data_IF_752114861074
#
_entry.id   IF_752114861074
#
_cell.length_a   1.000
_cell.length_b   1.000
_cell.length_c   1.000
_cell.angle_alpha   90.00
_cell.angle_beta   90.00
_cell.angle_gamma   90.00
#
_symmetry.space_group_name_H-M   'P 1'
#
loop_
_entity.id
_entity.type
_entity.pdbx_description
1 polymer ?
#
# COMPACT_ATOMS: atom_id res chain seq x y z
N UNK A 1 -14.24 10.41 29.43
CA UNK A 1 -13.51 10.67 28.08
C UNK A 1 -13.28 9.86 27.40
N UNK A 2 -13.87 9.26 26.57
CA UNK A 2 -12.85 8.15 26.01
C UNK A 2 -12.25 8.59 24.34
N UNK A 3 -11.22 8.09 24.72
CA UNK A 3 -10.39 8.64 23.79
C UNK A 3 -10.57 8.06 22.21
N UNK A 4 -10.95 8.42 21.18
CA UNK A 4 -11.23 7.33 20.06
C UNK A 4 -10.00 7.80 19.50
N UNK A 5 -8.56 6.24 19.49
CA UNK A 5 -7.81 6.39 18.52
C UNK A 5 -8.79 6.47 16.91
N UNK A 6 -7.67 7.09 16.05
CA UNK A 6 -8.39 7.35 14.88
C UNK A 6 -8.43 5.34 14.32
N UNK A 7 -9.15 4.85 13.40
CA UNK A 7 -9.49 3.94 13.00
C UNK A 7 -8.13 3.65 11.73
N UNK A 8 -7.52 3.16 11.72
CA UNK A 8 -6.30 3.55 10.81
C UNK A 8 -6.84 1.98 9.49
N UNK A 9 -6.77 2.43 8.39
CA UNK A 9 -6.85 1.67 7.30
C UNK A 9 -5.39 0.83 6.68
N UNK A 10 -5.49 -0.10 6.03
CA UNK A 10 -3.76 -1.28 5.25
C UNK A 10 -4.64 -0.65 4.14
N UNK A 11 -3.55 -1.28 3.09
CA UNK A 11 -3.54 -1.07 1.21
C UNK A 11 -2.65 -1.64 1.33
N UNK A 12 -2.62 -2.51 0.01
CA UNK A 12 -1.71 -2.68 -0.74
C UNK A 12 -1.64 -1.95 -2.42
N UNK A 13 -0.57 -1.14 -2.58
CA UNK A 13 -0.46 -0.29 -3.96
C UNK A 13 0.36 -0.83 -4.91
N UNK A 14 -0.09 -1.11 -6.06
CA UNK A 14 0.81 -1.98 -7.10
C UNK A 14 1.66 -0.72 -7.99
N UNK A 15 2.83 -1.00 -8.12
CA UNK A 15 3.20 0.06 -9.17
C UNK A 15 4.17 -1.24 -10.16
N UNK A 16 4.01 -0.61 -11.57
CA UNK A 16 4.70 -1.42 -12.27
C UNK A 16 6.31 -0.89 -12.39
N UNK A 17 7.28 -1.95 -11.79
CA UNK A 17 8.63 -1.58 -12.23
C UNK A 17 9.13 -0.89 -12.64
N UNK A 18 8.91 -0.76 -14.29
CA UNK A 18 9.59 -0.37 -15.11
C UNK A 18 9.01 0.97 -15.61
N UNK A 19 7.64 1.48 -14.72
CA UNK A 19 7.21 3.03 -14.65
C UNK A 19 7.39 3.33 -13.59
N UNK A 20 7.47 2.91 -12.34
CA UNK A 20 7.74 3.74 -10.91
C UNK A 20 8.49 2.34 -10.56
N UNK A 21 9.27 2.25 -9.77
CA UNK A 21 10.13 1.47 -8.55
C UNK A 21 9.75 2.28 -7.38
N UNK A 22 9.72 1.33 -6.69
CA UNK A 22 9.22 1.83 -4.73
C UNK A 22 10.20 2.58 -4.39
N UNK A 23 11.38 2.01 -5.08
CA UNK A 23 12.87 2.73 -4.17
C UNK A 23 13.11 4.21 -4.58
N UNK A 24 12.25 4.66 -5.57
CA UNK A 24 11.87 6.07 -6.31
C UNK A 24 11.50 6.67 -4.63
N UNK A 25 10.88 6.16 -3.88
CA UNK A 25 9.49 6.59 -2.72
C UNK A 25 10.67 6.81 -1.52
N UNK A 26 11.74 5.85 -1.42
CA UNK A 26 12.87 6.14 -0.44
C UNK A 26 13.85 6.91 -0.70
N UNK A 27 13.88 7.11 -1.73
CA UNK A 27 15.27 8.14 -2.27
C UNK A 27 14.74 9.46 -1.63
N UNK A 28 13.80 9.64 -2.52
CA UNK A 28 13.06 10.96 -2.13
C UNK A 28 12.69 11.49 -0.76
N UNK A 29 12.07 10.21 -0.15
CA UNK A 29 11.34 9.78 1.39
C UNK A 29 9.77 10.37 0.77
N UNK A 30 9.64 11.46 0.23
CA UNK A 30 7.95 11.11 0.20
C UNK A 30 8.01 11.83 -1.19
N UNK A 31 6.80 11.35 -1.91
CA UNK A 31 6.07 11.95 -3.33
C UNK A 31 4.16 11.74 -3.09
N UNK A 32 4.62 12.37 -4.40
CA UNK A 32 2.72 12.62 -4.66
C UNK A 32 2.56 11.26 -5.46
N UNK A 33 2.34 9.98 -5.25
CA UNK A 33 1.80 9.19 -5.90
C UNK A 33 0.96 9.17 -6.99
N UNK A 34 0.97 8.67 -8.36
CA UNK A 34 -0.36 9.21 -9.27
C UNK A 34 -0.58 7.59 -10.04
N UNK A 35 0.08 6.34 -9.27
CA UNK A 35 -0.23 5.74 -9.84
C UNK A 35 -2.03 4.73 -10.13
N UNK A 36 -2.85 5.61 -9.27
CA UNK A 36 -4.25 5.31 -9.51
C UNK A 36 -5.15 5.95 -11.10
N UNK A 37 -4.45 6.80 -11.63
CA UNK A 37 -4.06 7.78 -12.46
C UNK A 37 -6.24 7.76 -12.49
N UNK A 38 -6.77 8.05 -13.37
CA UNK A 38 -8.30 8.18 -13.95
C UNK A 38 -9.10 6.75 -14.07
N UNK A 39 -8.10 5.30 -13.59
CA UNK A 39 -9.13 4.17 -13.95
C UNK A 39 -10.14 4.15 -12.27
N UNK A 40 -11.31 4.28 -13.17
CA UNK A 40 -12.38 4.18 -12.22
C UNK A 40 -12.16 2.90 -10.89
N UNK A 41 -11.85 2.11 -11.00
CA UNK A 41 -11.54 1.24 -9.64
C UNK A 41 -10.87 1.53 -8.59
N UNK A 42 -9.74 2.54 -9.33
CA UNK A 42 -8.48 2.40 -8.38
C UNK A 42 -8.64 3.75 -7.95
N UNK A 43 -9.32 4.79 -8.80
CA UNK A 43 -9.98 6.47 -8.12
C UNK A 43 -11.23 5.81 -7.03
N UNK A 44 -11.78 5.05 -7.29
CA UNK A 44 -12.92 4.47 -5.94
C UNK A 44 -12.12 3.91 -4.95
N UNK A 45 -11.23 3.11 -5.21
CA UNK A 45 -10.38 2.88 -3.78
C UNK A 45 -9.80 3.67 -3.38
N UNK A 46 -9.09 4.38 -3.78
CA UNK A 46 -8.33 5.55 -3.50
C UNK A 46 -8.87 6.54 -2.58
N UNK A 47 -10.42 6.77 -3.18
CA UNK A 47 -11.47 7.81 -2.06
C UNK A 47 -11.72 7.10 -0.93
N UNK A 48 -11.33 5.66 -0.35
CA UNK A 48 -11.07 5.06 0.27
C UNK A 48 -9.90 4.94 1.57
N UNK A 49 -9.19 5.77 0.91
CA UNK A 49 -7.77 6.22 1.83
C UNK A 49 -7.76 7.34 2.43
N UNK A 50 -7.38 7.52 3.82
CA UNK A 50 -6.90 8.19 4.56
C UNK A 50 -6.09 8.42 4.95
N UNK A 51 -5.46 9.59 5.22
CA UNK A 51 -4.38 10.24 6.33
C UNK A 51 -3.54 9.03 7.13
N UNK A 52 -2.59 8.20 7.40
CA UNK A 52 -2.14 7.86 8.68
C UNK A 52 -2.44 6.52 8.11
N UNK A 53 -2.92 6.27 7.04
CA UNK A 53 -3.21 4.45 6.26
C UNK A 53 -1.93 4.11 5.98
N UNK A 54 -1.56 2.62 6.19
CA UNK A 54 -0.86 2.40 5.78
C UNK A 54 -0.44 1.68 4.19
N UNK A 55 0.51 1.16 3.69
CA UNK A 55 0.38 1.23 2.66
C UNK A 55 1.79 -0.17 2.17
N UNK A 56 1.25 -1.16 1.70
CA UNK A 56 2.12 -2.44 1.72
C UNK A 56 2.60 -1.87 0.02
N UNK A 57 3.75 -1.62 -0.48
CA UNK A 57 3.91 -1.50 -1.91
C UNK A 57 4.47 -2.86 -2.62
N UNK A 58 3.97 -2.74 -3.42
CA UNK A 58 3.77 -4.07 -4.38
C UNK A 58 4.40 -4.10 -5.71
N UNK A 59 5.17 -4.27 -6.33
CA UNK A 59 5.43 -4.51 -7.87
C UNK A 59 4.85 -5.36 -8.50
N UNK A 60 4.47 -5.43 -9.74
CA UNK A 60 3.66 -6.24 -10.60
C UNK A 60 4.88 -6.80 -11.31
N UNK A 61 4.80 -7.56 -12.17
CA UNK A 61 5.31 -8.30 -13.06
C UNK A 61 6.77 -7.07 -13.69
N UNK A 62 8.34 -7.87 -13.88
CA UNK A 62 8.54 -9.41 -13.16
C UNK A 62 8.30 -9.59 -11.94
N UNK A 63 8.73 -8.72 -10.71
CA UNK A 63 8.99 -8.77 -9.46
C UNK A 63 7.80 -9.93 -9.06
N UNK A 64 6.17 -9.07 -9.10
CA UNK A 64 5.58 -9.58 -8.28
C UNK A 64 5.84 -10.46 -7.19
N UNK A 65 5.88 -9.04 -6.21
CA UNK A 65 6.30 -8.95 -4.93
C UNK A 65 5.99 -7.68 -4.12
N UNK A 66 5.75 -8.07 -2.66
CA UNK A 66 5.55 -7.02 -1.68
C UNK A 66 6.74 -6.19 -1.37
N UNK A 67 7.38 -5.08 -1.27
CA UNK A 67 8.75 -4.56 -1.61
C UNK A 67 9.06 -3.70 -0.01
N UNK A 68 7.88 -2.91 0.25
CA UNK A 68 7.94 -1.93 1.61
C UNK A 68 6.80 -1.34 1.79
N UNK A 69 7.10 -0.49 2.95
CA UNK A 69 5.71 0.29 3.64
C UNK A 69 6.09 1.43 3.45
N UNK A 70 5.02 1.65 3.46
CA UNK A 70 4.54 3.64 3.19
C UNK A 70 3.40 4.04 3.89
N UNK A 71 3.49 5.33 3.84
CA UNK A 71 2.43 6.25 5.07
C UNK A 71 1.62 7.10 4.25
N UNK A 72 0.44 6.86 4.52
CA UNK A 72 -0.36 7.95 3.85
C UNK A 72 -0.13 9.68 4.62
N UNK A 73 -0.14 10.76 3.98
CA UNK A 73 0.37 11.71 4.47
C UNK A 73 -0.78 12.51 4.48
N UNK A 74 -1.57 12.39 3.67
CA UNK A 74 -2.56 13.67 3.28
C UNK A 74 -3.75 12.69 2.34
N UNK A 75 -4.79 12.94 2.75
CA UNK A 75 -5.98 12.50 2.24
C UNK A 75 -6.09 12.87 0.65
N UNK A 76 -6.24 11.81 -0.03
CA UNK A 76 -6.25 11.83 -1.32
C UNK A 76 -7.01 12.77 -1.87
N UNK A 77 -6.69 13.67 -3.22
CA UNK A 77 -6.78 14.78 -3.89
C UNK A 77 -6.52 14.72 -4.77
N UNK A 78 -7.40 15.65 -6.13
CA UNK A 78 -7.65 15.83 -7.29
C UNK A 78 -5.84 15.87 -7.57
N UNK A 79 -5.71 15.63 -9.10
CA UNK A 79 -4.05 15.62 -9.44
C UNK A 79 -4.29 17.26 -9.64
N UNK A 80 -3.28 17.89 -9.17
CA UNK A 80 -3.23 19.66 -9.51
C UNK A 80 -3.13 19.74 -11.02
N UNK A 81 -2.22 18.68 -11.30
CA UNK A 81 -1.46 18.58 -13.23
C UNK A 81 -2.69 18.27 -14.12
N UNK A 82 -4.09 17.90 -13.57
CA UNK A 82 -5.22 16.87 -14.26
C UNK A 82 -6.18 18.07 -14.63
N UNK A 83 -5.88 18.85 -15.64
CA UNK A 83 -7.58 19.89 -15.88
C UNK A 83 -8.55 19.25 -15.57
N UNK A 84 -8.63 18.40 -15.46
CA UNK A 84 -9.84 17.24 -16.02
C UNK A 84 -10.55 16.95 -14.59
N UNK A 85 -9.57 17.19 -13.51
CA UNK A 85 -9.88 16.78 -12.48
C UNK A 85 -10.28 15.18 -11.71
N UNK A 86 -10.08 14.46 -13.10
CA UNK A 86 -10.34 12.87 -13.49
C UNK A 86 -9.19 12.17 -11.94
N UNK A 87 -7.61 12.58 -12.27
CA UNK A 87 -6.77 11.52 -11.68
C UNK A 87 -6.91 12.03 -10.08
N UNK A 88 -7.18 10.94 -8.94
CA UNK A 88 -6.33 11.26 -8.04
C UNK A 88 -5.31 10.89 -7.41
N UNK A 89 -4.34 11.84 -6.71
CA UNK A 89 -3.45 11.45 -6.12
C UNK A 89 -3.16 11.39 -4.81
N UNK A 90 -2.01 10.69 -4.37
CA UNK A 90 -2.42 10.05 -2.57
C UNK A 90 -0.30 11.12 -2.62
N UNK A 91 -0.39 11.60 -1.19
CA UNK A 91 0.92 12.06 -0.85
C UNK A 91 1.12 10.79 0.04
N UNK A 92 2.27 10.10 -0.30
CA UNK A 92 3.02 8.86 0.58
C UNK A 92 4.80 9.41 0.92
N UNK A 93 4.59 9.18 2.38
CA UNK A 93 6.20 8.84 2.99
C UNK A 93 6.92 7.72 2.89
N UNK A 94 7.83 7.45 2.89
CA UNK A 94 8.84 6.12 2.54
C UNK A 94 8.89 5.93 4.07
N UNK A 95 8.36 4.49 4.52
CA UNK A 95 8.32 4.31 6.12
C UNK A 95 9.34 3.18 6.36
N UNK A 96 9.07 2.31 5.85
CA UNK A 96 10.22 1.31 5.91
C UNK A 96 10.56 0.15 5.11
N UNK A 97 11.33 -0.34 4.38
CA UNK A 97 11.63 -1.62 3.67
C UNK A 97 11.46 -2.77 4.02
N UNK A 98 10.56 -3.88 3.60
CA UNK A 98 10.60 -5.01 4.21
C UNK A 98 11.67 -5.78 4.72
N UNK A 99 12.29 -6.72 5.50
CA UNK A 99 13.10 -7.14 5.37
C UNK A 99 13.30 -8.10 4.61
N UNK A 100 12.66 -8.84 4.31
CA UNK A 100 12.54 -9.90 2.88
C UNK A 100 11.13 -9.65 1.83
N UNK A 101 11.83 -8.93 0.65
CA UNK A 101 10.07 -9.51 -0.22
C UNK A 101 9.49 -10.43 0.12
N UNK A 102 7.95 -10.06 -0.05
CA UNK A 102 7.05 -11.56 -0.23
C UNK A 102 6.08 -11.33 -1.38
N UNK A 103 6.56 -12.45 -2.10
CA UNK A 103 5.83 -12.90 -3.43
C UNK A 103 4.76 -13.42 -3.48
N UNK A 104 4.19 -13.05 -4.96
CA UNK A 104 2.76 -13.09 -4.84
C UNK A 104 2.72 -15.04 -4.64
N UNK A 105 3.74 -15.39 -5.23
CA UNK A 105 3.45 -17.07 -4.85
C UNK A 105 3.34 -17.40 -3.08
N UNK A 106 4.07 -16.76 -2.41
CA UNK A 106 4.35 -17.04 -1.01
C UNK A 106 2.77 -16.29 -0.38
N UNK A 107 2.48 -15.25 -1.25
CA UNK A 107 0.98 -15.34 -0.59
C UNK A 107 -0.03 -16.07 -1.01
N UNK A 108 -0.15 -16.32 -2.14
CA UNK A 108 -1.15 -17.39 -2.64
C UNK A 108 -0.98 -18.63 -1.65
N UNK A 109 0.15 -18.66 -0.75
CA UNK A 109 0.32 -19.82 -0.23
C UNK A 109 -0.24 -20.15 1.19
N UNK A 110 -0.68 -18.77 1.59
CA UNK A 110 -0.64 -18.70 2.81
C UNK A 110 -2.39 -18.67 2.48
N UNK A 111 -2.88 -19.76 3.72
CA UNK A 111 -4.68 -19.66 3.79
C UNK A 111 -4.94 -18.27 4.64
N UNK A 112 -4.15 -17.98 5.50
CA UNK A 112 -4.77 -16.42 5.98
C UNK A 112 -5.05 -15.13 5.44
N UNK A 113 -4.17 -15.09 3.85
CA UNK A 113 -4.27 -14.32 3.14
C UNK A 113 -5.42 -14.25 2.28
N UNK A 114 -6.08 -15.49 1.92
CA UNK A 114 -7.08 -16.26 0.53
C UNK A 114 -7.91 -14.68 0.04
N UNK A 115 -8.15 -14.22 1.33
CA UNK A 115 -9.31 -12.85 0.62
C UNK A 115 -9.15 -11.85 0.17
N UNK A 116 -7.43 -11.60 0.42
CA UNK A 116 -6.82 -10.31 0.07
C UNK A 116 -7.34 -10.24 -1.80
N UNK A 117 -7.84 -9.14 -2.39
CA UNK A 117 -8.64 -9.08 -3.77
C UNK A 117 -7.34 -9.07 -4.81
N UNK A 118 -6.11 -8.87 -4.10
CA UNK A 118 -4.85 -8.80 -5.27
C UNK A 118 -4.73 -9.97 -6.04
N UNK A 119 -4.63 -10.83 -5.11
CA UNK A 119 -4.43 -12.50 -5.14
C UNK A 119 -5.34 -13.13 -6.27
N UNK A 120 -6.46 -12.67 -6.55
CA UNK A 120 -7.87 -12.96 -7.15
C UNK A 120 -7.51 -12.22 -8.94
N UNK A 121 -7.05 -11.29 -8.12
CA UNK A 121 -7.31 -10.36 -9.39
C UNK A 121 -5.91 -9.35 -9.79
N UNK A 122 -4.93 -9.47 -10.03
CA UNK A 122 -3.40 -9.43 -10.34
C UNK A 122 -3.22 -7.41 -10.75
N UNK A 123 -4.17 -7.45 -11.50
CA UNK A 123 -4.36 -6.38 -12.11
C UNK A 123 -5.03 -4.68 -11.66
N UNK A 124 -5.40 -5.39 -9.78
CA UNK A 124 -5.79 -4.19 -9.11
C UNK A 124 -4.50 -3.15 -8.74
N UNK A 125 -4.53 -2.41 -8.83
CA UNK A 125 -3.60 -1.32 -8.65
C UNK A 125 -3.55 -0.60 -7.21
N UNK A 126 -4.76 -1.07 -6.14
CA UNK A 126 -5.19 -0.24 -4.96
C UNK A 126 -6.19 -1.54 -4.83
N UNK A 127 -5.34 -2.36 -3.45
CA UNK A 127 -6.36 -3.18 -2.52
C UNK A 127 -6.27 -3.17 -1.24
N UNK A 128 -7.65 -3.36 -0.75
CA UNK A 128 -7.83 -3.09 0.83
C UNK A 128 -7.35 -4.32 1.24
N UNK A 129 -6.40 -4.31 2.51
CA UNK A 129 -6.16 -5.46 3.51
C UNK A 129 -6.70 -5.39 4.66
N UNK A 130 -7.16 -6.48 5.75
CA UNK A 130 -7.36 -6.27 7.09
C UNK A 130 -6.00 -5.58 8.14
N UNK A 131 -6.26 -5.37 9.49
CA UNK A 131 -5.10 -5.59 10.03
C UNK A 131 -4.71 -6.47 10.41
N UNK A 132 -4.82 -7.84 10.30
CA UNK A 132 -4.90 -9.19 10.54
C UNK A 132 -4.36 -9.76 9.63
N UNK A 133 -4.39 -9.13 8.43
CA UNK A 133 -3.82 -9.73 7.08
C UNK A 133 -2.22 -8.97 7.06
N UNK A 134 -2.43 -7.61 6.99
CA UNK A 134 -1.43 -6.47 7.45
C UNK A 134 -0.32 -7.21 8.57
N UNK A 135 -0.19 -7.53 9.76
CA UNK A 135 0.32 -8.41 10.46
C UNK A 135 0.77 -9.58 9.95
N UNK A 136 0.21 -10.47 9.23
CA UNK A 136 0.34 -11.74 8.40
C UNK A 136 1.53 -11.03 7.69
N UNK A 137 1.68 -10.50 7.05
CA UNK A 137 2.55 -9.92 6.09
C UNK A 137 3.58 -9.61 6.51
N UNK A 138 3.47 -8.95 7.43
CA UNK A 138 5.13 -8.10 8.24
C UNK A 138 5.57 -9.43 8.64
N UNK A 139 4.79 -10.00 9.47
CA UNK A 139 5.49 -11.68 9.87
C UNK A 139 6.04 -12.44 9.04
N UNK A 140 5.58 -12.26 7.95
CA UNK A 140 6.56 -13.29 6.45
C UNK A 140 7.25 -12.64 6.38
N UNK A 141 7.56 -11.11 6.04
CA UNK A 141 8.46 -10.15 6.42
C UNK A 141 9.75 -10.47 6.83
N UNK A 142 9.39 -10.88 7.82
CA UNK A 142 10.27 -10.82 9.01
C UNK A 142 10.46 -10.13 10.02
N UNK A 143 9.61 -9.24 10.12
CA UNK A 143 9.61 -8.35 11.14
C UNK A 143 8.50 -8.61 12.46
N UNK A 144 9.15 -9.00 13.79
CA UNK A 144 9.11 -9.51 14.81
C UNK A 144 8.36 -8.73 15.61
N UNK A 145 7.05 -8.79 16.58
CA UNK A 145 6.50 -8.42 17.28
C UNK A 145 7.29 -7.99 18.53
N UNK A 146 8.02 -6.66 19.37
CA UNK A 146 8.18 -6.66 20.18
C UNK A 146 7.46 -6.00 21.74
N UNK A 147 7.40 -6.43 22.79
CA UNK A 147 6.53 -5.80 23.54
C UNK A 147 7.20 -4.42 24.01
N UNK A 148 6.22 -3.41 23.97
CA UNK A 148 5.77 -2.06 23.93
C UNK A 148 6.55 -1.23 22.47
N UNK A 149 6.63 -2.04 21.50
CA UNK A 149 7.19 -1.31 20.33
C UNK A 149 5.86 -1.95 19.09
N UNK A 150 5.38 -0.55 18.70
CA UNK A 150 4.36 -0.71 17.74
C UNK A 150 4.56 -1.16 16.82
N UNK A 151 4.04 -2.05 15.78
CA UNK A 151 4.87 -2.46 14.73
C UNK A 151 4.40 -0.97 13.41
N UNK A 152 5.00 -1.29 12.45
CA UNK A 152 5.50 -0.38 11.35
C UNK A 152 4.08 0.05 10.43
#
# INVERSE_FOLDING_TARGET
MTITTPTRHYWIFTADPHHYHWDTLFVKGKEMWHGAGAKPDAVRALRQVKKGDRVLCYHSAPERALYSIAEVTRDPYPDPHDYDGRNLVADLRAFDKLPRPISLVEMRGNPALRKIKLLKNVRLIISPISETEYQELLRMAGIVAMPGVPLP
#
